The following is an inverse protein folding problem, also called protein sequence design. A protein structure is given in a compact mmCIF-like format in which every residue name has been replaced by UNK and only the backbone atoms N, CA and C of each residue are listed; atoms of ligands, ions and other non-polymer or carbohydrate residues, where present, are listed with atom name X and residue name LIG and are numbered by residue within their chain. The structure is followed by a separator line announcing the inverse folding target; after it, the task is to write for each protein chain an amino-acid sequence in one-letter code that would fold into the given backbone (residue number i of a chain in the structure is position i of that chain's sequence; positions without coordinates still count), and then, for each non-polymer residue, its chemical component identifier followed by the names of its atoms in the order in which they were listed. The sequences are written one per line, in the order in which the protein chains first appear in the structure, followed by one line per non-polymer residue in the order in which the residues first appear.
data_IF_313435576018
#
_entry.id   IF_313435576018
#
_cell.length_a   1.000
_cell.length_b   1.000
_cell.length_c   1.000
_cell.angle_alpha   90.00
_cell.angle_beta   90.00
_cell.angle_gamma   90.00
#
_symmetry.space_group_name_H-M   'P 1'
#
loop_
_entity.id
_entity.type
_entity.pdbx_description
1 polymer ?
#
# COMPACT_ATOMS: atom_id res chain seq x y z
N UNK A 1 -10.85 6.12 9.28
CA UNK A 1 -9.91 5.72 9.15
C UNK A 1 -9.41 6.06 7.67
N UNK A 2 -8.18 5.32 7.13
CA UNK A 2 -7.61 5.18 6.05
C UNK A 2 -7.98 3.48 5.03
N UNK A 3 -8.45 4.18 3.71
CA UNK A 3 -8.70 2.81 2.96
C UNK A 3 -7.99 3.10 1.72
N UNK A 4 -7.37 1.89 1.20
CA UNK A 4 -6.48 1.13 -0.24
C UNK A 4 -7.63 0.96 -0.96
N UNK A 5 -7.88 1.75 -2.01
CA UNK A 5 -8.38 1.15 -3.13
C UNK A 5 -8.38 0.98 -4.45
N UNK A 6 -8.78 0.86 -5.69
CA UNK A 6 -8.24 0.73 -6.96
C UNK A 6 -8.80 2.05 -7.36
N UNK A 7 -7.92 2.82 -8.18
CA UNK A 7 -7.99 4.59 -8.86
C UNK A 7 -9.56 4.41 -9.43
N UNK A 8 -9.96 3.01 -9.88
CA UNK A 8 -11.55 3.22 -10.82
C UNK A 8 -12.35 3.29 -9.37
N UNK A 9 -12.25 2.86 -8.29
CA UNK A 9 -13.40 3.13 -6.61
C UNK A 9 -13.50 4.69 -7.01
N UNK A 10 -13.08 5.81 -7.62
CA UNK A 10 -13.13 7.67 -7.77
C UNK A 10 -14.11 7.57 -8.80
N UNK A 11 -14.27 6.66 -10.13
CA UNK A 11 -15.10 7.00 -10.91
C UNK A 11 -16.57 6.78 -10.58
N UNK A 12 -16.52 5.57 -9.39
CA UNK A 12 -17.67 4.93 -9.38
C UNK A 12 -18.61 5.43 -8.11
N UNK A 13 -17.99 6.41 -7.33
CA UNK A 13 -18.34 6.60 -6.00
C UNK A 13 -18.00 8.08 -6.20
N UNK A 14 -18.96 9.09 -5.45
CA UNK A 14 -18.71 10.23 -5.39
C UNK A 14 -17.15 10.55 -4.69
N UNK A 15 -16.23 11.59 -5.37
CA UNK A 15 -15.14 11.98 -5.66
C UNK A 15 -14.94 12.32 -4.54
N UNK A 16 -15.68 13.69 -4.37
CA UNK A 16 -15.93 14.86 -3.37
C UNK A 16 -15.99 14.52 -2.05
N UNK A 17 -16.47 13.33 -1.54
CA UNK A 17 -16.29 12.76 -0.22
C UNK A 17 -15.07 12.20 0.38
N UNK A 18 -13.61 12.14 -0.67
CA UNK A 18 -12.57 11.68 0.04
C UNK A 18 -12.08 12.46 -0.29
N UNK A 19 -10.50 12.51 0.53
CA UNK A 19 -9.37 12.97 0.46
C UNK A 19 -8.61 12.13 0.16
N UNK A 20 -7.35 12.23 -1.65
CA UNK A 20 -6.37 11.45 -1.53
C UNK A 20 -4.88 11.72 -0.68
N UNK A 21 -4.65 10.57 0.26
CA UNK A 21 -3.76 10.88 1.13
C UNK A 21 -2.42 10.28 0.96
N UNK A 22 -2.32 9.38 0.31
CA UNK A 22 -1.31 8.56 -0.74
C UNK A 22 -1.67 7.52 -1.48
N UNK A 23 -0.57 6.48 -1.26
CA UNK A 23 -0.23 5.48 -2.32
C UNK A 23 0.18 4.12 -1.46
N UNK A 24 -0.02 3.18 -1.84
CA UNK A 24 0.86 1.77 -0.87
C UNK A 24 2.21 1.62 -1.88
N UNK A 25 2.45 2.08 -2.60
CA UNK A 25 3.84 2.43 -3.31
C UNK A 25 4.89 3.14 -2.47
N UNK A 26 5.67 3.01 -1.74
CA UNK A 26 6.65 3.93 -1.31
C UNK A 26 7.77 3.42 -0.78
N UNK A 27 9.11 3.64 -0.79
CA UNK A 27 10.30 3.46 -0.49
C UNK A 27 10.55 3.91 1.31
N UNK A 28 9.66 5.10 1.06
CA UNK A 28 10.07 5.87 2.48
C UNK A 28 9.77 5.39 3.71
N UNK A 29 10.53 5.32 4.48
CA UNK A 29 10.71 4.54 6.16
C UNK A 29 9.91 5.63 6.97
N UNK A 30 9.39 7.13 6.65
CA UNK A 30 8.42 8.26 7.19
C UNK A 30 7.42 8.27 6.65
N UNK A 31 6.77 7.17 6.16
CA UNK A 31 5.55 7.48 5.40
C UNK A 31 4.29 6.92 6.29
N UNK A 32 3.81 7.79 6.64
CA UNK A 32 2.96 8.00 7.88
C UNK A 32 1.74 6.36 7.57
N UNK A 33 1.54 6.47 6.04
CA UNK A 33 0.62 5.05 6.44
C UNK A 33 1.57 3.50 6.18
N UNK A 34 2.83 3.43 5.74
CA UNK A 34 3.53 2.05 6.27
C UNK A 34 2.58 1.60 7.31
N UNK A 35 2.45 -0.18 6.92
CA UNK A 35 1.41 -0.71 7.72
C UNK A 35 3.07 -1.27 8.57
N UNK A 36 3.78 -1.74 7.38
CA UNK A 36 5.11 -2.82 8.07
C UNK A 36 6.33 -2.04 7.26
N UNK A 37 7.69 -2.67 8.15
CA UNK A 37 9.01 -2.39 7.31
C UNK A 37 8.97 -3.61 7.27
N UNK A 38 9.66 -4.41 6.02
CA UNK A 38 10.42 -5.64 6.15
C UNK A 38 12.21 -5.45 5.94
N UNK A 39 12.33 -6.14 6.61
CA UNK A 39 14.11 -6.37 6.45
C UNK A 39 14.48 -7.04 5.44
N UNK A 40 15.80 -6.61 5.12
CA UNK A 40 16.46 -7.61 3.83
C UNK A 40 16.69 -9.05 4.28
N UNK A 41 16.69 -9.59 5.17
CA UNK A 41 16.56 -10.85 5.12
C UNK A 41 14.98 -11.14 4.72
N UNK A 42 13.98 -11.11 5.26
CA UNK A 42 12.52 -10.93 4.98
C UNK A 42 12.19 -10.58 3.58
N UNK A 43 12.99 -9.89 2.51
CA UNK A 43 13.20 -9.40 1.43
C UNK A 43 13.79 -10.65 0.49
N UNK A 44 14.37 -11.57 1.10
CA UNK A 44 15.93 -12.76 0.10
C UNK A 44 14.40 -13.85 0.37
N UNK A 45 13.90 -13.84 1.82
CA UNK A 45 13.82 -15.20 2.20
C UNK A 45 12.15 -15.26 1.17
N UNK A 46 11.66 -14.07 1.26
CA UNK A 46 10.21 -14.26 0.06
C UNK A 46 10.56 -14.17 -0.92
N UNK A 47 11.67 -13.55 -1.46
CA UNK A 47 12.27 -14.20 -3.06
C UNK A 47 12.66 -15.59 -3.33
N UNK A 48 13.66 -15.88 -2.13
CA UNK A 48 13.48 -17.71 -2.35
C UNK A 48 12.32 -18.44 -2.16
N UNK A 49 11.51 -18.19 -1.43
CA UNK A 49 10.25 -19.29 -1.27
C UNK A 49 9.50 -18.97 -2.16
N UNK A 50 9.12 -18.00 -3.23
CA UNK A 50 8.45 -17.36 -4.84
C UNK A 50 9.33 -18.07 -5.74
N UNK A 51 10.40 -18.21 -5.81
CA UNK A 51 11.41 -18.15 -7.18
C UNK A 51 12.52 -19.36 -6.60
N UNK A 52 12.41 -20.00 -5.59
CA UNK A 52 13.57 -21.18 -5.55
C UNK A 52 14.59 -20.55 -5.85
N UNK A 53 15.36 -19.79 -6.01
CA UNK A 53 16.71 -19.28 -6.16
C UNK A 53 17.21 -17.91 -5.36
N UNK A 54 18.50 -17.66 -5.44
CA UNK A 54 18.69 -16.49 -4.70
C UNK A 54 18.55 -15.28 -5.39
N UNK A 55 17.95 -14.34 -4.52
CA UNK A 55 17.83 -13.15 -5.19
C UNK A 55 17.01 -12.06 -3.96
N UNK A 56 16.07 -10.77 -4.25
CA UNK A 56 15.88 -10.10 -3.61
C UNK A 56 14.73 -9.38 -3.79
N UNK A 57 13.45 -9.92 -2.97
CA UNK A 57 12.13 -9.33 -3.53
C UNK A 57 11.89 -8.29 -2.38
N UNK A 58 12.10 -6.85 -3.05
CA UNK A 58 11.70 -5.64 -2.56
C UNK A 58 10.15 -5.58 -1.97
N UNK A 59 10.06 -6.25 -0.79
CA UNK A 59 8.64 -5.84 0.17
C UNK A 59 8.17 -4.39 0.66
N UNK A 60 9.45 -3.95 0.72
CA UNK A 60 9.02 -2.58 1.25
C UNK A 60 8.30 -1.31 0.04
N UNK A 61 8.78 -1.61 -1.33
CA UNK A 61 8.24 -0.39 -2.59
C UNK A 61 6.65 -0.96 -2.45
N UNK A 62 5.93 -2.00 -2.24
CA UNK A 62 4.63 -1.82 -2.60
C UNK A 62 3.99 -2.17 -1.43
N UNK A 63 2.56 -2.89 -1.42
CA UNK A 63 1.72 -3.12 -0.48
C UNK A 63 2.04 -4.39 -0.60
N UNK A 64 1.97 -5.32 0.61
CA UNK A 64 1.63 -6.71 0.62
C UNK A 64 0.83 -7.23 1.31
N UNK A 65 0.24 -8.38 0.73
CA UNK A 65 -0.66 -9.51 1.19
C UNK A 65 -0.17 -10.83 1.66
N UNK A 66 -0.33 -11.29 2.42
CA UNK A 66 0.49 -12.64 2.47
C UNK A 66 1.45 -12.87 1.99
N UNK A 67 2.30 -11.84 2.19
CA UNK A 67 4.00 -12.38 1.94
C UNK A 67 3.75 -11.53 0.02
N UNK A 68 2.74 -11.59 -0.38
CA UNK A 68 3.03 -11.07 -2.09
C UNK A 68 2.45 -9.35 -1.83
N UNK A 69 3.36 -8.94 -2.94
CA UNK A 69 3.24 -7.46 -3.49
C UNK A 69 1.74 -7.62 -3.79
N UNK A 70 0.99 -6.59 -4.16
CA UNK A 70 -0.32 -6.76 -4.91
C UNK A 70 -0.12 -5.04 -5.51
N UNK A 71 -1.17 -5.15 -6.67
CA UNK A 71 -1.39 -3.70 -7.67
C UNK A 71 -1.73 -2.64 -6.29
N UNK A 72 -0.83 -1.63 -7.05
CA UNK A 72 -0.81 -0.18 -6.46
C UNK A 72 -2.36 0.04 -6.14
N UNK A 73 -2.88 0.67 -4.78
CA UNK A 73 -3.79 1.21 -4.49
C UNK A 73 -3.43 3.05 -3.73
N UNK A 74 -4.59 3.57 -4.36
CA UNK A 74 -5.00 4.58 -3.67
C UNK A 74 -5.63 4.77 -2.56
N UNK A 75 -4.89 5.75 -1.14
CA UNK A 75 -5.55 5.34 0.37
C UNK A 75 -6.13 6.92 -0.24
N UNK A 76 -7.49 6.78 0.68
CA UNK A 76 -8.11 7.68 0.85
C UNK A 76 -8.77 7.52 2.03
N UNK A 77 -9.14 9.36 3.10
CA UNK A 77 -10.08 9.13 3.78
C UNK A 77 -10.87 9.92 3.51
N UNK A 78 -12.07 9.70 4.03
CA UNK A 78 -13.46 10.34 4.43
C UNK A 78 -13.43 11.94 5.21
N UNK A 79 -13.87 12.95 4.11
CA UNK A 79 -13.59 14.03 4.46
C UNK A 79 -15.03 14.14 5.46
N UNK A 80 -14.16 14.84 6.88
CA UNK A 80 -15.27 14.69 8.19
C UNK A 80 -16.72 15.91 7.43
N UNK A 81 -17.87 15.92 7.88
CA UNK A 81 -18.76 16.50 7.72
C UNK A 81 -18.49 17.61 7.81
N UNK A 82 -18.45 19.04 7.52
CA UNK A 82 -18.64 20.25 8.17
C UNK A 82 -19.58 20.22 9.28
N UNK A 83 -19.01 20.40 10.52
CA UNK A 83 -20.40 20.46 11.41
C UNK A 83 -21.25 21.92 10.98
N UNK A 84 -22.43 21.64 10.90
CA UNK A 84 -23.35 22.22 11.16
C UNK A 84 -23.30 23.70 11.99
#
# INVERSE_FOLDING_TARGET
GVMGVPITFLDQHNPEQFEIVGTTESNDRDNDYRTRFYTSQECRDAYQERFGKPGTYDLNASGVVNGIKVFKRVLIRRKSAATR
#
